data_IF_625820100924
#
_entry.id   IF_625820100924
#
_cell.length_a   1.000
_cell.length_b   1.000
_cell.length_c   1.000
_cell.angle_alpha   90.00
_cell.angle_beta   90.00
_cell.angle_gamma   90.00
#
_symmetry.space_group_name_H-M   'P 1'
#
loop_
_entity.id
_entity.type
_entity.pdbx_description
1 polymer ?
#
# COMPACT_ATOMS: atom_id res chain seq x y z
N UNK A 1 -24.89 -8.91 1.28
CA UNK A 1 -23.32 -8.49 0.57
C UNK A 1 -23.81 -9.00 -1.14
N UNK A 2 -24.75 -9.28 -1.21
CA UNK A 2 -25.18 -9.66 -2.49
C UNK A 2 -25.92 -9.08 -3.63
N UNK A 3 -26.28 -7.41 -2.99
CA UNK A 3 -26.45 -6.38 -3.87
C UNK A 3 -25.62 -5.80 -4.26
N UNK A 4 -24.22 -5.57 -3.43
CA UNK A 4 -23.01 -4.77 -4.09
C UNK A 4 -22.67 -5.24 -5.73
N UNK A 5 -22.59 -7.25 -5.42
CA UNK A 5 -21.96 -8.27 -6.38
C UNK A 5 -22.53 -8.09 -7.37
N UNK A 6 -23.77 -7.40 -7.52
CA UNK A 6 -25.19 -7.10 -8.85
C UNK A 6 -24.76 -5.71 -9.56
N UNK A 7 -23.62 -5.21 -9.00
CA UNK A 7 -23.51 -3.84 -9.37
C UNK A 7 -22.06 -3.24 -10.16
N UNK A 8 -21.25 -4.87 -9.74
CA UNK A 8 -19.96 -4.79 -10.50
C UNK A 8 -19.89 -4.60 -12.01
N UNK A 9 -18.94 -3.73 -12.48
CA UNK A 9 -18.88 -3.09 -14.10
C UNK A 9 -17.08 -2.93 -14.42
N UNK A 10 -16.84 -3.35 -15.45
CA UNK A 10 -15.54 -3.45 -15.94
C UNK A 10 -15.16 -1.96 -17.09
N UNK A 11 -16.42 -1.34 -16.96
CA UNK A 11 -16.01 0.35 -17.64
C UNK A 11 -17.16 0.96 -17.15
N UNK A 12 -16.91 2.27 -17.55
CA UNK A 12 -18.04 3.16 -17.22
C UNK A 12 -17.75 4.15 -18.07
N UNK A 13 -19.26 4.73 -19.12
CA UNK A 13 -19.34 5.70 -19.96
C UNK A 13 -18.50 7.33 -19.76
N UNK A 14 -18.05 7.81 -18.65
CA UNK A 14 -17.43 8.84 -18.15
C UNK A 14 -15.81 8.49 -17.72
N UNK A 15 -15.03 7.06 -17.83
CA UNK A 15 -14.06 7.42 -17.84
C UNK A 15 -13.49 7.45 -18.59
N UNK A 16 -12.09 8.80 -17.92
CA UNK A 16 -11.69 9.21 -18.24
C UNK A 16 -9.99 8.45 -18.48
N UNK A 17 -8.67 8.71 -19.00
CA UNK A 17 -7.58 8.41 -19.31
C UNK A 17 -6.54 9.48 -19.51
N UNK A 18 -5.47 9.50 -18.48
CA UNK A 18 -4.87 10.54 -18.24
C UNK A 18 -3.80 10.61 -19.85
N UNK A 19 -3.38 11.41 -19.76
CA UNK A 19 -3.10 12.08 -20.48
C UNK A 19 -1.22 11.60 -20.99
N UNK A 20 -0.85 10.73 -20.31
CA UNK A 20 0.60 9.66 -19.63
C UNK A 20 1.43 9.17 -21.10
N UNK A 21 0.76 8.89 -21.95
CA UNK A 21 1.23 8.18 -23.65
C UNK A 21 1.21 6.81 -23.42
N UNK A 22 0.42 6.30 -22.34
CA UNK A 22 0.67 4.83 -22.13
C UNK A 22 -0.41 4.35 -22.70
N UNK A 23 -0.32 2.93 -22.59
CA UNK A 23 -1.29 1.39 -23.34
C UNK A 23 -2.43 1.82 -22.48
N UNK A 24 -3.72 1.63 -23.17
CA UNK A 24 -5.46 2.01 -22.81
C UNK A 24 -5.57 0.49 -21.88
N UNK A 25 -6.00 0.66 -21.09
CA UNK A 25 -6.30 -0.61 -20.26
C UNK A 25 -7.88 -0.77 -21.04
N UNK A 26 -7.97 -2.13 -21.37
CA UNK A 26 -9.09 -2.68 -22.12
C UNK A 26 -10.51 -3.07 -20.92
N UNK A 27 -11.43 -2.90 -21.19
CA UNK A 27 -12.48 -3.37 -20.19
C UNK A 27 -12.38 -5.26 -19.57
N UNK A 28 -11.84 -5.74 -20.67
CA UNK A 28 -11.84 -7.04 -20.80
C UNK A 28 -10.13 -7.50 -19.49
N UNK A 29 -8.85 -6.59 -19.67
CA UNK A 29 -8.25 -6.47 -18.86
C UNK A 29 -8.64 -5.94 -17.04
N UNK A 30 -9.24 -5.18 -17.22
CA UNK A 30 -10.57 -4.21 -15.90
C UNK A 30 -11.32 -5.64 -15.55
N UNK A 31 -11.98 -6.42 -16.11
CA UNK A 31 -12.75 -7.34 -15.48
C UNK A 31 -11.52 -8.58 -15.07
N UNK A 32 -10.71 -8.72 -15.84
CA UNK A 32 -9.51 -9.62 -15.41
C UNK A 32 -9.33 -9.24 -13.78
N UNK A 33 -8.84 -8.01 -13.54
CA UNK A 33 -8.03 -7.73 -12.44
C UNK A 33 -9.34 -7.94 -11.18
N UNK A 34 -10.62 -7.49 -11.70
CA UNK A 34 -11.68 -7.60 -10.57
C UNK A 34 -11.87 -9.17 -10.12
N UNK A 35 -11.95 -10.14 -11.40
CA UNK A 35 -11.85 -11.61 -10.79
C UNK A 35 -10.90 -11.90 -10.16
N UNK A 36 -9.44 -11.32 -10.41
CA UNK A 36 -8.23 -12.29 -9.48
C UNK A 36 -8.51 -11.78 -8.28
N UNK A 37 -8.80 -10.21 -8.06
CA UNK A 37 -9.17 -9.53 -6.49
C UNK A 37 -10.05 -10.46 -5.67
N UNK A 38 -11.38 -11.22 -6.72
CA UNK A 38 -12.41 -11.84 -5.35
C UNK A 38 -12.15 -13.27 -5.53
N UNK A 39 -11.16 -13.93 -6.56
CA UNK A 39 -10.58 -15.17 -6.39
C UNK A 39 -9.91 -15.13 -5.12
N UNK A 40 -8.58 -14.15 -4.75
CA UNK A 40 -7.61 -13.63 -3.80
C UNK A 40 -9.27 -13.58 -2.31
N UNK A 41 -10.00 -12.83 -2.53
CA UNK A 41 -10.89 -12.62 -1.02
C UNK A 41 -11.65 -13.85 -0.95
N UNK A 42 -12.14 -15.16 -1.47
CA UNK A 42 -12.22 -16.09 -1.54
C UNK A 42 -11.73 -16.79 -0.90
N UNK A 43 -10.55 -17.04 -0.59
CA UNK A 43 -9.55 -17.68 -0.20
C UNK A 43 -9.24 -17.22 1.45
N UNK A 44 -10.11 -15.60 1.71
CA UNK A 44 -9.75 -14.95 2.63
C UNK A 44 -11.20 -15.28 3.53
N UNK A 45 -12.15 -16.08 2.59
CA UNK A 45 -13.64 -16.21 3.41
C UNK A 45 -14.67 -15.09 2.92
N UNK A 46 -14.55 -14.27 1.48
CA UNK A 46 -15.44 -13.83 1.49
C UNK A 46 -16.19 -14.72 0.53
N UNK A 47 -17.41 -14.59 0.39
CA UNK A 47 -18.30 -13.56 0.58
C UNK A 47 -19.07 -13.46 2.10
N UNK A 48 -18.21 -14.21 2.78
CA UNK A 48 -19.43 -14.02 4.11
C UNK A 48 -18.23 -12.91 5.29
N UNK A 49 -19.12 -13.33 6.49
CA UNK A 49 -18.18 -11.76 7.17
C UNK A 49 -16.92 -12.95 8.06
N UNK A 50 -16.10 -12.05 8.18
CA UNK A 50 -14.77 -12.84 8.89
C UNK A 50 -13.99 -12.02 9.35
N UNK A 51 -13.21 -13.11 10.47
CA UNK A 51 -12.33 -11.63 11.08
C UNK A 51 -11.08 -10.99 10.60
N UNK A 52 -10.68 -10.18 11.65
CA UNK A 52 -9.42 -9.32 11.66
C UNK A 52 -8.48 -9.80 10.73
N UNK A 53 -8.26 -10.64 10.93
CA UNK A 53 -6.91 -11.57 10.56
C UNK A 53 -6.92 -11.72 9.15
N UNK A 54 -7.99 -12.66 8.53
CA UNK A 54 -8.34 -12.99 7.56
C UNK A 54 -8.45 -11.60 6.60
N UNK A 55 -9.41 -10.94 6.56
CA UNK A 55 -9.22 -9.87 6.22
C UNK A 55 -8.08 -8.97 6.03
N UNK A 56 -7.15 -8.87 6.79
CA UNK A 56 -5.71 -8.22 6.51
C UNK A 56 -4.81 -9.42 5.88
N UNK A 57 -4.98 -10.16 6.05
CA UNK A 57 -4.67 -11.26 5.30
C UNK A 57 -4.66 -10.96 3.26
N UNK A 58 -5.91 -10.78 3.62
CA UNK A 58 -6.51 -10.79 1.96
C UNK A 58 -5.91 -9.04 1.38
N UNK A 59 -5.32 -8.00 2.19
CA UNK A 59 -4.85 -6.71 2.29
C UNK A 59 -3.31 -7.66 1.45
N UNK A 60 -2.41 -8.21 2.16
CA UNK A 60 -1.42 -8.76 1.34
C UNK A 60 -1.16 -9.45 -0.01
N UNK A 61 -2.04 -10.18 0.21
CA UNK A 61 -2.00 -10.76 -1.41
C UNK A 61 -2.97 -10.18 -2.60
N UNK A 62 -3.36 -8.89 -1.84
CA UNK A 62 -4.12 -8.05 -3.16
C UNK A 62 -2.97 -6.58 -3.08
N UNK A 63 -2.78 -6.73 -2.51
CA UNK A 63 -1.14 -5.46 -2.75
C UNK A 63 -0.11 -6.08 -3.92
N UNK A 64 -0.15 -7.80 -3.78
CA UNK A 64 0.84 -8.15 -4.93
C UNK A 64 0.31 -8.30 -5.91
N UNK A 65 -1.15 -8.39 -6.19
CA UNK A 65 -2.34 -8.59 -7.28
C UNK A 65 -2.19 -7.67 -7.74
N UNK A 66 -2.75 -6.59 -6.87
CA UNK A 66 -2.37 -4.92 -7.83
C UNK A 66 -1.48 -4.56 -8.24
N UNK A 67 -0.09 -4.50 -7.80
CA UNK A 67 0.97 -3.90 -8.06
C UNK A 67 1.87 -4.86 -9.52
N UNK A 68 1.54 -6.39 -9.62
CA UNK A 68 2.16 -7.27 -10.70
C UNK A 68 1.22 -6.47 -11.91
N UNK A 69 -0.28 -6.61 -11.81
CA UNK A 69 -1.31 -6.16 -12.87
C UNK A 69 -1.67 -5.06 -12.95
N UNK A 70 -1.35 -3.71 -12.41
CA UNK A 70 -1.51 -2.37 -12.30
C UNK A 70 -0.03 -2.29 -13.14
N UNK A 71 0.40 -2.23 -14.23
CA UNK A 71 1.57 -1.70 -14.72
C UNK A 71 1.30 0.28 -14.73
N UNK A 72 0.99 0.70 -13.67
CA UNK A 72 1.39 2.07 -13.66
C UNK A 72 2.25 2.69 -13.04
N UNK A 73 2.28 3.74 -13.72
CA UNK A 73 3.76 4.73 -13.30
C UNK A 73 3.06 5.53 -12.17
N UNK A 74 3.97 5.96 -11.31
CA UNK A 74 3.28 6.72 -10.16
C UNK A 74 2.80 7.69 -10.58
N UNK A 75 2.90 8.75 -11.29
CA UNK A 75 1.79 10.35 -12.04
C UNK A 75 0.88 9.20 -12.28
N UNK A 76 0.09 8.23 -13.14
CA UNK A 76 -1.26 7.40 -13.02
C UNK A 76 -1.64 7.25 -11.78
N UNK A 77 -0.93 6.22 -11.17
CA UNK A 77 -1.42 6.12 -9.38
C UNK A 77 -1.61 7.07 -8.48
N UNK A 78 -1.19 8.22 -8.87
CA UNK A 78 -1.24 9.52 -8.66
C UNK A 78 -3.04 10.12 -8.83
N UNK A 79 -3.58 9.71 -9.63
CA UNK A 79 -4.69 10.36 -9.66
C UNK A 79 -6.14 9.46 -9.29
N UNK A 80 -6.41 10.42 -8.27
CA UNK A 80 -7.48 9.59 -7.31
C UNK A 80 -8.48 9.03 -8.25
N UNK A 81 -8.70 9.21 -9.71
CA UNK A 81 -9.82 8.91 -10.37
C UNK A 81 -9.92 6.89 -10.71
N UNK A 82 -8.17 6.63 -10.57
CA UNK A 82 -7.93 5.51 -10.53
C UNK A 82 -8.53 4.60 -9.57
N UNK A 83 -8.52 4.89 -8.47
CA UNK A 83 -8.70 4.67 -7.17
C UNK A 83 -10.00 4.36 -7.15
N UNK A 84 -10.66 5.34 -7.36
CA UNK A 84 -12.26 5.81 -7.03
C UNK A 84 -12.87 4.64 -8.18
N UNK A 85 -12.46 4.58 -9.60
CA UNK A 85 -13.09 3.90 -10.38
C UNK A 85 -12.93 1.75 -10.14
N UNK A 86 -11.67 1.68 -9.46
CA UNK A 86 -11.62 0.52 -8.85
C UNK A 86 -12.73 0.43 -7.51
N UNK A 87 -13.14 0.98 -6.57
CA UNK A 87 -13.79 0.89 -5.32
C UNK A 87 -15.37 0.74 -6.42
N UNK A 88 -15.48 1.58 -7.24
CA UNK A 88 -16.93 2.20 -7.41
C UNK A 88 -17.93 1.35 -8.53
N UNK A 89 -16.47 0.66 -9.45
CA UNK A 89 -17.10 0.25 -10.95
C UNK A 89 -16.47 -1.28 -10.30
N UNK A 90 -15.35 -1.42 -10.33
CA UNK A 90 -14.55 -2.99 -10.30
C UNK A 90 -14.88 -4.10 -9.24
N UNK A 91 -14.63 -3.64 -7.92
CA UNK A 91 -15.06 -3.84 -6.51
C UNK A 91 -15.51 -3.09 -5.88
N UNK A 92 -17.06 -2.89 -5.48
CA UNK A 92 -17.35 -2.18 -4.59
C UNK A 92 -18.20 -3.02 -3.63
N UNK A 93 -18.32 -4.39 -3.82
CA UNK A 93 -18.65 -5.87 -2.71
C UNK A 93 -17.23 -6.35 -2.41
N UNK A 94 -16.02 -5.88 -2.90
CA UNK A 94 -14.62 -6.57 -2.00
C UNK A 94 -14.46 -5.10 -0.98
N UNK A 95 -14.86 -4.02 -1.55
CA UNK A 95 -14.44 -2.92 -0.59
C UNK A 95 -15.59 -2.87 0.88
N UNK A 96 -16.47 -3.71 0.47
CA UNK A 96 -18.03 -3.26 1.78
C UNK A 96 -17.34 -4.74 2.81
N UNK A 97 -17.07 -5.67 1.97
CA UNK A 97 -16.89 -6.50 2.68
C UNK A 97 -15.49 -6.54 3.31
N UNK A 98 -14.51 -6.03 2.99
CA UNK A 98 -13.21 -5.54 3.93
C UNK A 98 -13.61 -4.91 5.45
N UNK A 99 -14.06 -3.72 4.83
CA UNK A 99 -15.08 -2.49 5.80
C UNK A 99 -16.18 -2.48 6.08
N UNK A 100 -16.88 -4.44 6.42
CA UNK A 100 -18.15 -4.45 7.33
C UNK A 100 -18.18 -3.49 8.22
N UNK A 101 -18.87 -2.79 8.64
CA UNK A 101 -19.68 -1.73 9.29
C UNK A 101 -18.91 -0.25 9.25
N UNK A 102 -17.74 -0.28 8.72
CA UNK A 102 -16.93 1.10 8.86
C UNK A 102 -17.70 2.08 8.04
N UNK A 103 -17.83 3.20 9.18
CA UNK A 103 -18.67 4.69 8.13
C UNK A 103 -17.40 5.30 8.10
N UNK A 104 -16.14 4.81 7.64
CA UNK A 104 -14.99 6.09 7.23
C UNK A 104 -15.11 5.95 5.72
N UNK A 105 -15.59 7.21 4.69
CA UNK A 105 -15.74 7.06 3.84
C UNK A 105 -14.33 7.40 2.55
N UNK A 106 -13.47 7.40 3.37
CA UNK A 106 -12.05 7.01 3.10
C UNK A 106 -11.35 5.82 2.31
N UNK A 107 -12.56 4.84 3.07
CA UNK A 107 -12.56 3.64 2.16
C UNK A 107 -12.22 2.85 1.07
N UNK A 108 -13.67 4.50 0.80
CA UNK A 108 -14.65 4.17 -0.72
C UNK A 108 -13.95 5.18 -1.69
N UNK A 109 -13.95 6.20 -1.03
CA UNK A 109 -13.66 7.57 -1.97
C UNK A 109 -12.15 7.83 -1.44
N UNK A 110 -11.10 7.91 -2.78
CA UNK A 110 -9.86 7.98 -2.72
C UNK A 110 -9.35 9.72 -2.72
N UNK A 111 -9.79 10.47 -1.18
CA UNK A 111 -9.31 11.88 -0.77
C UNK A 111 -8.01 11.24 -0.14
N UNK A 112 -7.33 10.03 0.96
CA UNK A 112 -6.14 10.04 1.27
C UNK A 112 -5.99 8.55 0.80
N UNK A 113 -5.22 8.49 -0.03
CA UNK A 113 -4.51 7.04 -0.58
C UNK A 113 -4.17 6.59 0.39
N UNK A 114 -3.77 6.69 1.55
CA UNK A 114 -3.04 5.47 2.79
C UNK A 114 -4.15 5.20 3.65
N UNK A 115 -5.18 5.79 3.35
CA UNK A 115 -6.68 4.90 3.79
C UNK A 115 -7.09 4.65 3.06
N UNK A 116 -7.48 5.07 1.74
CA UNK A 116 -8.41 4.07 0.67
C UNK A 116 -7.74 2.53 0.56
N UNK A 117 -9.27 1.80 -0.06
CA UNK A 117 -9.06 0.41 -0.07
C UNK A 117 -8.07 -0.15 -0.92
N UNK A 118 -7.89 0.66 -2.57
CA UNK A 118 -6.54 -0.31 -3.27
C UNK A 118 -5.25 0.38 -3.05
N UNK A 119 -6.20 1.80 -3.62
CA UNK A 119 -4.88 2.86 -3.33
C UNK A 119 -3.48 2.42 -2.42
N UNK A 120 -3.93 2.38 -1.17
CA UNK A 120 -3.07 2.13 0.08
C UNK A 120 -1.98 0.98 -0.30
N UNK A 121 -2.78 -0.46 -0.76
CA UNK A 121 -2.02 -1.53 -1.05
C UNK A 121 -0.79 -1.50 -2.39
N UNK A 122 -1.46 -0.79 -3.81
CA UNK A 122 -0.59 -0.71 -4.67
C UNK A 122 0.90 0.36 -4.04
N UNK A 123 0.05 1.48 -3.06
CA UNK A 123 1.22 2.21 -3.01
C UNK A 123 2.34 1.46 -1.55
N UNK A 124 1.91 0.61 -0.46
CA UNK A 124 2.53 -0.09 -0.04
C UNK A 124 3.35 -0.86 -0.92
N UNK A 125 2.94 -1.67 -2.00
CA UNK A 125 3.72 -2.78 -2.64
C UNK A 125 4.50 -2.13 -3.31
N UNK A 126 4.15 -0.81 -4.13
CA UNK A 126 5.50 -0.10 -4.41
C UNK A 126 6.34 0.14 -3.67
N UNK A 127 6.15 0.99 -1.85
CA UNK A 127 7.59 1.45 -1.15
C UNK A 127 8.54 0.34 -0.65
N UNK A 128 7.39 -0.51 -0.54
CA UNK A 128 8.23 -2.07 0.21
C UNK A 128 8.77 -3.11 -1.03
N UNK A 129 8.31 -3.03 -1.87
CA UNK A 129 8.99 -3.93 -3.24
C UNK A 129 10.51 -3.67 -3.46
N UNK A 130 11.25 -4.07 -3.65
CA UNK A 130 12.54 -4.17 -4.35
C UNK A 130 12.75 -4.52 -5.60
N UNK A 131 12.85 -3.44 -6.12
CA UNK A 131 13.71 -4.12 -7.98
C UNK A 131 14.74 -4.24 -7.64
N UNK A 132 15.00 -5.75 -8.03
CA UNK A 132 16.33 -6.46 -8.70
C UNK A 132 16.67 -5.83 -10.07
N UNK A 133 17.77 -5.74 -10.56
CA UNK A 133 17.97 -5.87 -12.19
C UNK A 133 17.66 -7.18 -12.64
N UNK A 134 16.62 -6.81 -13.83
CA UNK A 134 16.07 -8.35 -14.39
C UNK A 134 15.97 -9.04 -13.40
N UNK A 135 15.14 -9.25 -12.35
CA UNK A 135 14.45 -9.67 -11.54
C UNK A 135 13.31 -9.17 -10.96
N UNK A 136 12.20 -10.17 -10.96
CA UNK A 136 10.86 -9.59 -10.58
C UNK A 136 11.03 -9.26 -9.23
N UNK A 137 9.98 -8.35 -8.84
CA UNK A 137 10.24 -7.40 -7.89
C UNK A 137 9.94 -8.15 -6.21
N UNK A 138 11.12 -7.82 -5.44
CA UNK A 138 10.69 -8.53 -4.18
C UNK A 138 9.94 -7.79 -3.06
N UNK A 139 8.83 -8.75 -2.67
CA UNK A 139 7.43 -8.38 -1.98
C UNK A 139 8.18 -8.86 -0.82
N UNK A 140 8.99 -9.50 -0.33
CA UNK A 140 9.36 -10.01 0.96
C UNK A 140 9.37 -9.51 2.31
N UNK A 141 9.82 -8.17 1.72
CA UNK A 141 9.62 -6.70 3.07
C UNK A 141 8.23 -6.67 3.15
N UNK A 142 7.20 -7.00 2.04
CA UNK A 142 5.54 -5.94 2.66
C UNK A 142 5.18 -7.36 3.01
N UNK A 143 5.41 -8.90 2.78
CA UNK A 143 4.84 -9.65 3.73
C UNK A 143 5.28 -9.88 4.76
N UNK A 144 6.09 -9.40 5.33
CA UNK A 144 6.78 -9.77 6.44
C UNK A 144 6.06 -8.50 7.64
N UNK A 145 5.73 -7.32 6.97
CA UNK A 145 5.12 -5.95 8.00
C UNK A 145 3.47 -6.35 8.03
N UNK A 146 2.71 -5.90 9.02
CA UNK A 146 1.66 -6.39 9.44
C UNK A 146 0.92 -5.13 9.13
N UNK A 147 -0.29 -4.56 9.29
CA UNK A 147 -1.43 -3.48 9.02
C UNK A 147 -0.48 -2.66 9.93
N UNK A 148 -0.03 -2.30 11.01
CA UNK A 148 -0.14 -1.65 12.07
C UNK A 148 1.27 -0.91 11.84
N UNK A 149 2.79 -1.97 11.20
CA UNK A 149 3.87 -1.40 11.23
C UNK A 149 3.53 -0.32 9.44
N UNK A 150 3.21 -0.85 8.67
CA UNK A 150 2.79 -0.01 7.60
C UNK A 150 2.17 1.05 8.00
N UNK A 151 1.12 1.07 8.44
CA UNK A 151 0.60 2.48 8.48
C UNK A 151 1.53 3.44 9.34
N UNK A 152 2.15 2.70 10.79
CA UNK A 152 3.13 4.12 11.37
C UNK A 152 4.82 4.69 10.12
N UNK A 153 4.54 3.75 9.19
CA UNK A 153 5.62 4.36 8.25
C UNK A 153 4.51 5.20 7.06
N UNK A 154 3.64 4.76 6.53
CA UNK A 154 3.08 5.20 5.58
C UNK A 154 2.04 6.83 5.90
N UNK A 155 1.69 6.50 6.94
CA UNK A 155 1.32 7.84 7.06
C UNK A 155 2.16 8.99 7.59
N UNK A 156 3.37 8.71 7.51
CA UNK A 156 4.81 9.45 7.87
C UNK A 156 5.37 10.05 6.29
N UNK A 157 4.28 10.98 5.52
CA UNK A 157 4.62 11.33 4.26
C UNK A 157 6.59 11.92 4.01
N UNK A 158 7.27 12.13 4.92
CA UNK A 158 8.55 12.37 5.22
C UNK A 158 9.12 11.73 5.03
N UNK A 159 8.95 10.17 5.49
CA UNK A 159 9.48 8.89 5.42
C UNK A 159 9.28 8.22 4.28
N UNK A 160 7.57 7.85 4.19
CA UNK A 160 7.02 7.22 2.94
C UNK A 160 7.38 7.96 1.64
N UNK A 161 7.72 8.99 1.63
CA UNK A 161 8.04 10.03 0.64
C UNK A 161 8.92 9.45 -0.09
N UNK A 162 10.32 8.72 0.30
CA UNK A 162 11.52 7.79 -0.08
C UNK A 162 11.81 6.68 0.36
N UNK A 163 11.20 5.53 -0.82
CA UNK A 163 10.84 4.39 -0.71
C UNK A 163 12.25 3.92 0.12
N UNK A 164 13.57 3.84 0.08
CA UNK A 164 14.95 3.48 0.62
C UNK A 164 15.00 3.66 1.93
N UNK A 165 14.32 5.21 2.23
CA UNK A 165 14.34 5.54 3.62
C UNK A 165 13.14 4.46 4.09
N UNK A 166 12.39 4.33 4.00
CA UNK A 166 10.96 3.80 4.26
C UNK A 166 11.46 2.19 4.49
N UNK A 167 12.00 1.58 3.66
CA UNK A 167 12.32 0.13 3.72
C UNK A 167 13.23 0.07 4.65
N UNK A 168 14.35 0.85 4.43
CA UNK A 168 15.19 1.00 6.31
C UNK A 168 14.98 1.39 7.54
N UNK A 169 14.03 2.08 7.63
CA UNK A 169 13.03 2.24 8.55
C UNK A 169 12.26 0.68 8.78
N UNK A 170 11.53 0.13 8.29
CA UNK A 170 11.02 -0.92 8.50
C UNK A 170 11.78 -2.13 8.54
N UNK A 171 13.18 -2.77 8.27
CA UNK A 171 14.30 -3.40 8.49
C UNK A 171 14.42 -3.07 10.03
N UNK A 172 15.00 -1.85 10.01
CA UNK A 172 15.95 -1.33 11.42
C UNK A 172 14.38 -2.07 12.49
N UNK A 173 13.46 -1.35 12.37
CA UNK A 173 11.78 -1.64 13.29
C UNK A 173 11.92 -3.64 13.57
N UNK A 174 12.04 -4.38 12.68
CA UNK A 174 12.26 -5.50 12.88
C UNK A 174 13.33 -6.26 13.08
N UNK A 175 14.10 -5.37 13.18
CA UNK A 175 15.60 -6.50 13.69
C UNK A 175 15.73 -5.77 15.11
N UNK A 176 14.41 -4.85 15.59
CA UNK A 176 14.94 -4.71 17.06
C UNK A 176 14.79 -5.97 18.17
N UNK A 177 15.50 -5.75 18.73
CA UNK A 177 15.39 -6.61 19.85
C UNK A 177 15.11 -6.13 21.35
N UNK A 178 14.28 -6.76 22.19
CA UNK A 178 14.31 -6.52 23.14
C UNK A 178 12.70 -5.31 23.36
N UNK A 179 12.29 -4.97 22.08
CA UNK A 179 11.39 -3.60 21.75
C UNK A 179 10.50 -4.25 20.78
N UNK A 180 8.95 -3.43 21.43
CA UNK A 180 7.80 -4.54 19.76
C UNK A 180 8.42 -3.25 18.89
N UNK A 181 8.16 -3.16 17.26
CA UNK A 181 8.17 -2.43 16.51
C UNK A 181 7.88 -1.13 16.14
N UNK A 182 6.51 -0.93 17.17
CA UNK A 182 5.61 0.42 17.15
C UNK A 182 6.51 1.16 18.13
N UNK A 183 6.98 0.12 19.76
CA UNK A 183 7.90 1.42 20.32
C UNK A 183 9.02 1.89 19.77
N UNK A 184 9.84 1.26 18.77
CA UNK A 184 11.61 1.85 17.79
C UNK A 184 10.67 2.88 16.74
N UNK A 185 9.53 2.49 15.94
CA UNK A 185 9.24 3.86 15.41
C UNK A 185 8.67 4.90 16.23
N UNK A 186 7.80 4.83 17.05
CA UNK A 186 7.49 5.88 17.96
C UNK A 186 8.83 6.64 18.20
N UNK A 187 10.09 5.62 18.48
CA UNK A 187 11.40 6.93 19.00
C UNK A 187 12.18 7.24 18.62
N UNK A 188 11.88 6.47 17.01
CA UNK A 188 13.02 6.79 15.87
C UNK A 188 12.20 7.93 15.61
N UNK A 189 10.90 8.00 15.16
CA UNK A 189 10.49 9.24 14.29
C UNK A 189 10.76 10.86 14.50
N UNK A 190 10.51 11.34 15.99
CA UNK A 190 10.82 12.29 16.05
C UNK A 190 12.40 13.06 15.78
N UNK A 191 13.75 11.96 16.02
CA UNK A 191 14.70 12.05 15.88
C UNK A 191 15.24 11.97 14.76
N UNK A 192 14.43 11.43 13.76
CA UNK A 192 14.73 11.15 12.26
C UNK A 192 13.84 12.81 11.52
N UNK A 193 12.61 12.61 12.18
CA UNK A 193 12.46 14.35 11.32
C UNK A 193 13.26 15.07 11.93
N UNK A 194 13.58 15.46 12.78
CA UNK A 194 14.99 16.47 12.97
C UNK A 194 15.49 16.16 12.37
N UNK A 195 16.81 15.06 11.66
CA UNK A 195 17.89 14.75 10.80
C UNK A 195 17.17 14.82 9.87
N UNK A 196 16.17 15.17 8.89
CA UNK A 196 15.10 15.13 7.78
C UNK A 196 15.45 16.91 7.35
N UNK A 197 15.25 17.59 8.53
CA UNK A 197 15.45 18.96 8.36
C UNK A 197 16.66 19.79 7.23
N UNK A 198 17.99 18.50 7.75
CA UNK A 198 19.28 19.02 7.95
C UNK A 198 19.96 18.10 6.91
N UNK A 199 19.43 16.68 6.34
CA UNK A 199 19.84 15.90 5.39
C UNK A 199 18.71 15.72 4.92
N UNK A 200 19.32 15.74 3.26
CA UNK A 200 18.61 14.87 1.89
C UNK A 200 18.74 13.14 2.23
N UNK A 201 17.67 12.57 2.86
CA UNK A 201 18.12 11.06 2.21
C UNK A 201 17.82 10.67 1.09
N UNK A 202 17.16 11.48 0.01
CA UNK A 202 17.50 11.14 -1.25
C UNK A 202 18.44 10.79 -2.36
N UNK A 203 19.81 11.54 -1.56
CA UNK A 203 20.71 12.04 -1.75
C UNK A 203 21.90 10.76 -1.44
N UNK A 204 21.58 9.79 -0.20
CA UNK A 204 22.40 8.84 0.48
C UNK A 204 22.43 7.77 -0.44
N UNK A 205 23.37 6.88 -0.24
CA UNK A 205 23.46 5.81 -0.64
C UNK A 205 22.61 4.61 1.21
N UNK A 206 21.88 3.21 0.50
CA UNK A 206 20.91 2.44 1.33
C UNK A 206 22.42 2.53 2.50
N UNK A 207 23.76 1.94 2.55
CA UNK A 207 24.68 1.74 3.74
C UNK A 207 24.36 3.33 4.54
N UNK A 208 24.76 4.45 3.65
CA UNK A 208 24.83 5.83 5.01
C UNK A 208 23.54 5.81 5.51
N UNK A 209 22.32 5.51 5.17
CA UNK A 209 20.81 5.37 5.68
C UNK A 209 20.33 4.73 6.91
N UNK A 210 21.29 3.68 6.42
CA UNK A 210 21.17 2.96 7.55
C UNK A 210 22.50 3.07 8.65
N UNK A 211 23.25 3.92 8.24
CA UNK A 211 24.52 4.68 9.34
C UNK A 211 23.57 5.53 9.73
N UNK A 212 23.11 6.47 9.25
CA UNK A 212 21.89 7.27 10.17
C UNK A 212 21.05 7.00 11.22
N UNK A 213 20.28 5.53 10.04
CA UNK A 213 19.48 5.08 11.21
C UNK A 213 19.73 4.55 12.52
N UNK A 214 20.83 3.95 12.61
CA UNK A 214 21.35 3.34 13.87
C UNK A 214 21.83 4.53 14.14
N UNK A 215 22.85 5.64 14.10
CA UNK A 215 22.77 6.46 15.22
C UNK A 215 21.87 6.86 15.74
N UNK A 216 20.58 7.41 15.26
CA UNK A 216 19.83 7.73 16.01
C UNK A 216 18.80 6.71 17.23
N UNK A 217 18.82 5.38 17.32
CA UNK A 217 18.67 4.58 17.88
C UNK A 217 20.01 4.73 19.70
N UNK A 218 20.58 5.02 19.54
CA UNK A 218 21.34 5.45 20.91
C UNK A 218 21.81 7.04 21.61
N UNK A 219 20.72 7.72 21.29
CA UNK A 219 20.89 8.69 21.67
C UNK A 219 19.80 9.03 23.09
N UNK A 220 20.25 8.91 24.06
CA UNK A 220 19.92 9.16 25.67
C UNK A 220 19.94 10.68 25.73
N UNK A 221 18.77 10.85 25.86
CA UNK A 221 18.28 12.52 26.05
C UNK A 221 18.98 12.23 27.47
#
# INVERSE_FOLDING_TARGET
MSDLAAVVQSDHARATYAATGGARVTSSEVAALGEQLRVIAHDFGYPEATDDSRRIGYDRAAAEALFERMDLTTVEAAHNGVWNFLTFVVAPDLVRWRWLGSSNPERWICTDRTRHMFARLWWQALTFGQAGLGVPIDLSLLRALDESDLNQITERRAIAGNPRLAQAVARLAMSAEGATRRTVLRDLTPRLRRRLAFVDFAALTDQQIEEHLRSLKGGKT
#
